data_IF_573914513578
#
_entry.id   IF_573914513578
#
_cell.length_a   1.000
_cell.length_b   1.000
_cell.length_c   1.000
_cell.angle_alpha   90.00
_cell.angle_beta   90.00
_cell.angle_gamma   90.00
#
_symmetry.space_group_name_H-M   'P 1'
#
loop_
_entity.id
_entity.type
_entity.pdbx_description
1 polymer ?
#
# COMPACT_ATOMS: atom_id res chain seq x y z
N UNK A 1 53.80 -7.44 -16.93
CA UNK A 1 53.12 -8.01 -15.19
C UNK A 1 51.77 -8.47 -16.17
N UNK A 2 51.52 -9.33 -15.17
CA UNK A 2 50.04 -9.53 -15.35
C UNK A 2 48.78 -8.86 -15.21
N UNK A 3 47.85 -8.88 -16.33
CA UNK A 3 46.69 -8.29 -16.09
C UNK A 3 46.09 -8.29 -15.07
N UNK A 4 45.26 -6.88 -15.00
CA UNK A 4 44.42 -6.74 -13.64
C UNK A 4 43.20 -6.75 -14.09
N UNK A 5 42.32 -6.59 -13.31
CA UNK A 5 40.73 -6.32 -13.21
C UNK A 5 39.91 -5.21 -12.74
N UNK A 6 39.47 -4.59 -13.06
CA UNK A 6 38.31 -3.58 -12.46
C UNK A 6 37.57 -4.07 -11.62
N UNK A 7 37.44 -4.02 -10.47
CA UNK A 7 36.52 -4.53 -9.09
C UNK A 7 35.18 -4.92 -9.21
N UNK A 8 34.50 -3.87 -10.07
CA UNK A 8 32.96 -3.75 -9.79
C UNK A 8 32.75 -4.65 -11.09
N UNK A 9 33.19 -4.13 -12.38
CA UNK A 9 32.26 -4.90 -13.56
C UNK A 9 33.47 -5.45 -14.24
N UNK A 10 34.58 -6.08 -13.50
CA UNK A 10 35.44 -7.74 -14.42
C UNK A 10 35.87 -6.93 -16.13
N UNK A 11 36.32 -5.61 -15.66
CA UNK A 11 36.68 -5.37 -17.41
C UNK A 11 38.47 -5.13 -16.86
N UNK A 12 39.04 -5.80 -18.00
CA UNK A 12 40.72 -5.52 -18.51
C UNK A 12 40.96 -4.52 -18.23
N UNK A 13 42.28 -4.32 -17.05
CA UNK A 13 42.82 -2.80 -17.48
C UNK A 13 44.11 -3.71 -18.27
N UNK A 14 44.73 -2.26 -19.17
CA UNK A 14 45.62 -2.79 -19.74
C UNK A 14 47.07 -1.96 -19.37
N UNK A 15 47.68 -2.86 -19.45
CA UNK A 15 48.73 -2.99 -18.43
C UNK A 15 50.17 -2.22 -19.81
N UNK A 16 51.01 -1.11 -19.61
CA UNK A 16 51.66 -0.58 -20.41
C UNK A 16 52.96 -2.02 -21.26
N UNK A 17 53.22 -1.26 -22.81
CA UNK A 17 53.65 -2.69 -22.80
C UNK A 17 53.51 -4.13 -23.05
N UNK A 18 52.15 -4.69 -22.24
CA UNK A 18 52.01 -5.81 -22.41
C UNK A 18 51.39 -6.53 -23.39
N UNK A 19 50.62 -5.84 -24.75
CA UNK A 19 49.46 -6.21 -25.98
C UNK A 19 50.22 -5.47 -26.98
N UNK A 20 51.48 -5.28 -27.63
CA UNK A 20 51.68 -4.89 -28.43
C UNK A 20 50.91 -5.68 -29.83
N UNK A 21 50.58 -6.33 -29.81
CA UNK A 21 49.96 -6.99 -31.48
C UNK A 21 48.53 -7.09 -31.17
N UNK A 22 48.03 -7.73 -29.89
CA UNK A 22 46.53 -7.49 -29.56
C UNK A 22 45.74 -6.69 -28.74
N UNK A 23 46.76 -5.10 -28.44
CA UNK A 23 45.67 -3.93 -27.99
C UNK A 23 44.17 -4.17 -28.93
N UNK A 24 44.21 -4.27 -29.95
CA UNK A 24 42.72 -3.93 -30.46
C UNK A 24 41.73 -5.32 -30.11
N UNK A 25 41.89 -6.20 -30.35
CA UNK A 25 41.35 -7.71 -29.91
C UNK A 25 41.10 -7.39 -28.82
N UNK A 26 41.44 -6.40 -27.64
CA UNK A 26 41.24 -6.77 -25.98
C UNK A 26 40.72 -5.48 -26.05
N UNK A 27 41.16 -4.57 -26.31
CA UNK A 27 40.06 -2.62 -26.23
C UNK A 27 38.79 -3.58 -26.75
N UNK A 28 39.05 -4.05 -28.03
CA UNK A 28 37.11 -4.62 -28.43
C UNK A 28 36.76 -5.35 -27.22
N UNK A 29 37.02 -6.32 -26.56
CA UNK A 29 36.44 -7.29 -25.97
C UNK A 29 36.04 -6.28 -25.09
N UNK A 30 36.96 -5.42 -24.12
CA UNK A 30 36.30 -4.07 -23.17
C UNK A 30 34.80 -3.20 -23.45
N UNK A 31 35.21 -3.04 -24.14
CA UNK A 31 34.03 -2.42 -24.93
C UNK A 31 32.65 -3.65 -25.25
N UNK A 32 32.31 -4.44 -25.52
CA UNK A 32 31.73 -5.61 -25.27
C UNK A 32 31.34 -5.51 -24.33
N UNK A 33 32.30 -5.77 -23.58
CA UNK A 33 31.50 -5.79 -21.61
C UNK A 33 30.62 -4.55 -21.29
N UNK A 34 31.32 -3.63 -21.57
CA UNK A 34 31.09 -2.34 -21.57
C UNK A 34 28.77 -2.58 -21.70
N UNK A 35 29.20 -2.76 -22.91
CA UNK A 35 27.35 -2.90 -23.74
C UNK A 35 26.64 -3.90 -23.00
N UNK A 36 27.13 -4.89 -22.95
CA UNK A 36 26.49 -5.74 -21.59
C UNK A 36 26.09 -5.08 -20.76
N UNK A 37 27.11 -4.48 -19.96
CA UNK A 37 26.58 -3.59 -18.28
C UNK A 37 25.67 -2.91 -18.73
N UNK A 38 25.61 -2.18 -19.72
CA UNK A 38 24.75 -0.89 -19.80
C UNK A 38 23.16 -1.79 -20.57
N UNK A 39 23.00 -2.52 -21.80
CA UNK A 39 22.03 -2.61 -22.01
C UNK A 39 21.87 -4.28 -22.24
N UNK A 40 22.92 -5.05 -21.92
CA UNK A 40 22.13 -6.46 -21.57
C UNK A 40 20.80 -7.00 -21.62
N UNK A 41 20.80 -8.15 -21.70
CA UNK A 41 19.35 -8.63 -21.50
C UNK A 41 19.72 -10.27 -21.25
N UNK A 42 19.92 -10.79 -20.03
CA UNK A 42 19.13 -12.33 -19.83
C UNK A 42 17.90 -12.76 -19.04
N UNK A 43 17.76 -13.83 -19.92
CA UNK A 43 16.64 -15.08 -19.70
C UNK A 43 17.27 -15.72 -19.17
N UNK A 44 17.16 -15.83 -17.44
CA UNK A 44 17.72 -17.05 -16.74
C UNK A 44 16.68 -18.14 -16.54
N UNK A 45 16.76 -19.55 -16.54
CA UNK A 45 15.65 -20.44 -16.13
C UNK A 45 16.12 -20.95 -14.62
N UNK A 46 15.21 -20.78 -13.84
CA UNK A 46 14.81 -21.25 -12.02
C UNK A 46 14.26 -22.55 -12.41
N UNK A 47 13.73 -23.15 -13.28
CA UNK A 47 13.29 -24.55 -13.41
C UNK A 47 13.87 -25.44 -12.62
N UNK A 48 12.68 -25.60 -11.23
CA UNK A 48 13.05 -26.96 -10.61
C UNK A 48 14.34 -26.91 -9.58
N UNK A 49 15.03 -25.63 -9.58
CA UNK A 49 15.93 -25.06 -9.27
C UNK A 49 15.99 -24.73 -7.15
N UNK A 50 16.27 -24.98 -6.23
CA UNK A 50 16.56 -24.36 -5.09
C UNK A 50 17.14 -23.00 -4.89
N UNK A 51 18.32 -23.28 -5.32
CA UNK A 51 19.37 -21.68 -5.81
C UNK A 51 20.14 -22.12 -6.82
N UNK A 52 20.19 -20.69 -7.15
CA UNK A 52 21.06 -20.37 -8.67
C UNK A 52 22.03 -19.36 -7.53
N UNK A 53 23.37 -19.12 -8.25
CA UNK A 53 24.89 -17.99 -8.44
C UNK A 53 24.70 -17.81 -9.87
N UNK A 54 24.42 -16.35 -9.93
CA UNK A 54 24.71 -15.84 -11.06
C UNK A 54 26.87 -15.74 -11.07
N UNK A 55 27.00 -16.21 -12.80
CA UNK A 55 28.00 -16.37 -13.06
C UNK A 55 29.33 -14.81 -12.83
N UNK A 56 30.10 -14.71 -12.10
CA UNK A 56 31.06 -13.79 -11.89
C UNK A 56 32.31 -14.21 -12.72
N UNK A 57 32.37 -13.41 -13.43
CA UNK A 57 33.93 -14.07 -14.40
C UNK A 57 34.35 -12.76 -15.08
N UNK A 58 35.75 -12.95 -14.90
CA UNK A 58 36.13 -11.12 -15.31
C UNK A 58 36.30 -11.32 -16.46
N UNK A 59 36.54 -10.74 -17.15
CA UNK A 59 37.33 -10.51 -18.64
C UNK A 59 36.93 -11.57 -19.91
N UNK A 60 36.03 -11.90 -19.32
CA UNK A 60 34.78 -12.11 -20.41
C UNK A 60 33.06 -12.18 -20.31
N UNK A 61 32.44 -12.83 -21.20
CA UNK A 61 30.86 -12.16 -20.80
C UNK A 61 30.25 -13.25 -19.57
N UNK A 62 29.52 -12.28 -18.56
CA UNK A 62 28.62 -13.15 -17.83
C UNK A 62 27.43 -12.56 -17.48
N UNK A 63 26.77 -13.96 -16.60
CA UNK A 63 25.47 -12.89 -16.06
C UNK A 63 25.22 -11.92 -14.97
N UNK A 64 26.40 -12.02 -14.21
CA UNK A 64 25.59 -10.75 -13.74
C UNK A 64 25.92 -8.90 -14.34
N UNK A 65 27.20 -9.39 -15.09
CA UNK A 65 26.75 -7.58 -15.93
C UNK A 65 25.81 -7.51 -16.50
N UNK A 66 24.70 -8.08 -16.62
CA UNK A 66 23.52 -8.05 -17.94
C UNK A 66 22.63 -6.85 -16.88
N UNK A 67 22.25 -5.82 -17.76
CA UNK A 67 21.46 -4.95 -16.71
C UNK A 67 20.29 -5.18 -16.68
N UNK A 68 19.47 -5.87 -17.35
CA UNK A 68 18.09 -6.60 -16.89
C UNK A 68 18.16 -8.32 -17.20
N UNK A 69 17.96 -9.04 -15.98
CA UNK A 69 17.72 -10.07 -16.12
C UNK A 69 16.50 -10.75 -16.13
N UNK A 70 15.72 -11.67 -16.69
CA UNK A 70 14.32 -12.48 -16.83
C UNK A 70 15.00 -13.44 -16.36
N UNK A 71 14.39 -14.08 -14.85
CA UNK A 71 13.83 -15.50 -13.94
C UNK A 71 12.68 -15.81 -14.80
N UNK A 72 12.55 -17.32 -15.20
CA UNK A 72 11.89 -18.22 -15.98
C UNK A 72 11.89 -19.43 -15.78
N UNK A 73 11.20 -19.86 -16.55
CA UNK A 73 11.06 -21.52 -15.93
C UNK A 73 9.57 -21.95 -14.61
N UNK A 74 9.38 -23.24 -14.45
CA UNK A 74 8.45 -23.86 -13.59
C UNK A 74 9.37 -23.94 -12.36
N UNK A 75 8.76 -23.01 -10.99
CA UNK A 75 9.17 -22.87 -10.16
C UNK A 75 8.04 -24.18 -9.15
N UNK A 76 9.12 -25.32 -9.04
CA UNK A 76 8.79 -25.99 -7.67
C UNK A 76 8.85 -25.90 -5.80
N UNK A 77 9.20 -24.89 -5.92
CA UNK A 77 9.43 -24.45 -4.22
C UNK A 77 10.07 -23.12 -4.77
N UNK A 78 10.42 -22.25 -3.26
CA UNK A 78 11.03 -21.05 -3.53
C UNK A 78 12.27 -20.99 -3.51
N UNK A 79 13.06 -20.05 -4.73
CA UNK A 79 14.50 -20.08 -5.15
C UNK A 79 15.08 -19.21 -5.27
N UNK A 80 16.51 -19.20 -4.24
CA UNK A 80 17.23 -18.53 -3.86
C UNK A 80 18.22 -17.90 -4.88
N UNK A 81 18.87 -16.64 -5.72
CA UNK A 81 19.34 -16.07 -6.10
C UNK A 81 20.44 -15.81 -5.88
N UNK A 82 21.69 -15.83 -6.26
CA UNK A 82 22.57 -15.34 -5.39
C UNK A 82 23.49 -14.66 -6.61
N UNK A 83 23.17 -13.33 -6.16
CA UNK A 83 24.82 -12.60 -6.75
C UNK A 83 25.80 -12.44 -6.05
N UNK A 84 26.53 -11.75 -6.81
CA UNK A 84 27.87 -11.81 -5.99
C UNK A 84 28.15 -10.62 -5.07
N UNK A 85 28.26 -10.53 -4.01
CA UNK A 85 28.94 -9.28 -2.76
C UNK A 85 29.60 -8.42 -3.48
N UNK A 86 29.23 -7.45 -4.72
CA UNK A 86 30.12 -6.49 -5.43
C UNK A 86 29.29 -5.08 -5.67
N UNK A 87 29.65 -3.97 -5.64
CA UNK A 87 28.52 -3.08 -5.77
C UNK A 87 28.49 -3.29 -7.32
N UNK A 88 26.72 -3.05 -7.68
CA UNK A 88 25.96 -3.19 -8.59
C UNK A 88 24.72 -2.87 -8.57
N UNK A 89 24.01 -2.97 -9.97
CA UNK A 89 22.84 -2.51 -9.75
C UNK A 89 21.89 -3.22 -11.15
N UNK A 90 20.84 -3.57 -11.35
CA UNK A 90 19.78 -4.47 -11.85
C UNK A 90 18.55 -4.04 -12.05
N UNK A 91 17.59 -4.27 -13.48
CA UNK A 91 16.44 -4.89 -12.98
C UNK A 91 15.99 -5.78 -13.10
N UNK A 92 15.69 -6.55 -12.15
CA UNK A 92 14.90 -7.91 -12.02
C UNK A 92 13.39 -8.17 -12.59
N UNK A 93 13.52 -9.00 -13.19
CA UNK A 93 11.43 -9.62 -13.51
C UNK A 93 11.62 -11.23 -13.44
N UNK A 94 10.66 -11.06 -12.40
CA UNK A 94 9.98 -12.16 -12.26
C UNK A 94 9.46 -13.27 -13.15
N UNK A 95 9.23 -13.99 -13.89
CA UNK A 95 8.65 -13.95 -14.97
C UNK A 95 7.81 -15.88 -15.19
N UNK A 96 9.01 -16.25 -13.95
CA UNK A 96 8.55 -18.04 -13.57
C UNK A 96 7.37 -18.30 -13.18
N UNK A 97 6.44 -19.46 -13.61
CA UNK A 97 5.32 -19.82 -12.88
C UNK A 97 5.74 -20.62 -12.14
N UNK A 98 4.02 -21.30 -11.28
CA UNK A 98 4.25 -21.99 -9.90
C UNK A 98 4.41 -20.87 -8.89
N UNK A 99 4.12 -19.37 -9.20
CA UNK A 99 3.55 -18.81 -7.79
C UNK A 99 4.36 -18.72 -6.46
N UNK A 100 5.55 -18.93 -6.35
CA UNK A 100 6.06 -19.17 -5.40
C UNK A 100 7.24 -17.68 -5.87
N UNK A 101 7.81 -17.43 -4.48
CA UNK A 101 8.50 -16.43 -4.63
C UNK A 101 10.18 -16.64 -4.95
N UNK A 102 11.14 -15.53 -5.59
CA UNK A 102 12.60 -15.62 -5.48
C UNK A 102 12.96 -14.67 -4.35
N UNK A 103 14.31 -15.25 -4.16
CA UNK A 103 14.60 -15.01 -2.58
C UNK A 103 16.01 -14.18 -3.53
N UNK A 104 16.47 -12.66 -3.73
CA UNK A 104 17.26 -12.31 -4.48
C UNK A 104 18.85 -11.73 -3.17
N UNK A 105 19.69 -12.27 -3.13
CA UNK A 105 20.53 -12.43 -1.79
C UNK A 105 21.96 -12.09 -2.56
N UNK A 106 22.74 -11.16 -1.98
CA UNK A 106 24.07 -11.01 -2.22
C UNK A 106 25.13 -12.25 -1.58
N UNK A 107 25.86 -12.85 -1.87
CA UNK A 107 26.48 -13.95 -1.36
C UNK A 107 26.60 -13.66 0.20
N UNK A 108 25.81 -14.23 1.11
CA UNK A 108 26.12 -13.94 2.67
C UNK A 108 25.02 -12.83 2.97
N UNK A 109 24.63 -12.15 2.55
CA UNK A 109 23.54 -10.93 2.87
C UNK A 109 22.13 -11.91 2.94
N UNK A 110 21.16 -11.07 3.53
CA UNK A 110 19.86 -10.89 3.80
C UNK A 110 18.95 -11.31 2.40
N UNK A 111 19.33 -10.24 1.60
CA UNK A 111 18.25 -10.10 0.52
C UNK A 111 16.84 -9.40 0.46
N UNK A 112 16.44 -9.48 -0.70
CA UNK A 112 15.17 -9.02 -0.68
C UNK A 112 13.53 -10.18 -1.85
N UNK A 113 12.75 -10.54 -1.63
CA UNK A 113 12.06 -11.07 -1.72
C UNK A 113 11.72 -10.22 -2.90
N UNK A 114 11.10 -11.25 -4.42
CA UNK A 114 10.92 -10.92 -5.80
C UNK A 114 9.32 -11.98 -5.87
N UNK A 115 8.29 -11.43 -5.67
CA UNK A 115 7.18 -11.60 -6.08
C UNK A 115 7.04 -12.64 -7.44
N UNK A 116 6.29 -13.21 -7.73
CA UNK A 116 5.62 -13.72 -9.06
C UNK A 116 5.36 -12.28 -9.76
N UNK A 117 6.05 -12.15 -10.83
CA UNK A 117 5.16 -11.28 -11.86
C UNK A 117 5.76 -10.01 -11.20
N UNK A 118 6.41 -9.78 -10.40
CA UNK A 118 7.26 -8.70 -10.04
C UNK A 118 8.29 -8.13 -11.08
N UNK A 119 8.57 -7.15 -11.10
CA UNK A 119 9.79 -6.28 -11.83
C UNK A 119 10.15 -5.03 -10.63
N UNK A 120 11.03 -5.27 -10.72
CA UNK A 120 11.83 -4.84 -9.54
C UNK A 120 13.71 -4.14 -10.23
N UNK A 121 13.91 -2.82 -9.62
CA UNK A 121 14.94 -1.86 -9.62
C UNK A 121 15.71 -2.52 -8.61
N UNK A 122 17.32 -2.92 -8.91
CA UNK A 122 18.03 -3.49 -7.25
C UNK A 122 19.37 -2.97 -7.63
N UNK A 123 20.44 -3.06 -6.39
CA UNK A 123 21.26 -2.82 -6.32
C UNK A 123 21.97 -3.22 -4.95
N UNK A 124 23.42 -3.94 -4.99
CA UNK A 124 24.07 -4.65 -4.06
C UNK A 124 25.06 -3.36 -3.68
N UNK A 125 25.25 -3.01 -2.38
CA UNK A 125 25.72 -2.30 -1.85
C UNK A 125 28.02 -2.77 -1.90
N UNK A 126 27.85 -4.46 -1.64
CA UNK A 126 29.23 -4.93 -1.67
C UNK A 126 28.71 -5.89 -0.35
N UNK A 127 28.02 -5.66 -0.08
CA UNK A 127 26.99 -6.63 1.42
C UNK A 127 26.14 -6.94 1.10
N UNK A 128 24.64 -6.39 1.17
CA UNK A 128 23.39 -6.54 0.89
C UNK A 128 22.65 -6.57 -0.42
N UNK A 129 21.79 -6.77 -0.89
CA UNK A 129 20.81 -6.26 -1.65
C UNK A 129 19.69 -5.39 -1.40
N UNK A 130 19.51 -4.54 -2.12
CA UNK A 130 18.23 -3.47 -1.71
C UNK A 130 17.54 -3.20 -2.52
N UNK A 131 16.52 -3.00 -2.56
CA UNK A 131 15.46 -2.11 -3.75
C UNK A 131 15.98 -0.53 -3.75
N UNK A 132 16.18 -0.40 -5.62
CA UNK A 132 16.62 1.04 -5.40
C UNK A 132 15.50 1.90 -5.23
N UNK A 133 14.34 1.77 -5.45
CA UNK A 133 13.44 2.14 -5.32
C UNK A 133 12.33 2.07 -3.92
N UNK A 134 11.76 2.49 -3.02
CA UNK A 134 10.88 2.39 -1.90
C UNK A 134 9.79 1.53 -2.17
N UNK A 135 9.66 0.71 -1.29
CA UNK A 135 8.34 -0.44 -1.85
C UNK A 135 7.26 0.21 -1.03
N UNK A 136 7.34 1.29 -0.51
CA UNK A 136 6.20 2.02 0.66
C UNK A 136 4.80 1.93 0.22
N UNK A 137 4.32 1.26 -1.02
CA UNK A 137 3.02 1.06 -0.66
C UNK A 137 2.76 -0.19 -0.49
N UNK A 138 3.25 -0.97 0.73
CA UNK A 138 2.87 -1.79 1.21
C UNK A 138 1.25 -1.56 1.67
N UNK A 139 0.56 -2.32 1.66
CA UNK A 139 -0.68 -2.08 2.55
C UNK A 139 -1.04 -1.58 3.54
N UNK A 140 -0.44 -0.17 4.09
CA UNK A 140 -0.79 0.53 5.27
C UNK A 140 -2.13 0.36 5.84
N UNK A 141 -2.66 -1.06 6.90
CA UNK A 141 -3.53 -1.03 7.89
C UNK A 141 -3.87 -0.34 8.88
N UNK A 142 -2.97 0.94 8.74
CA UNK A 142 -2.89 1.85 10.27
C UNK A 142 -2.42 3.35 9.31
N UNK A 143 -3.03 3.82 8.91
CA UNK A 143 -2.50 5.14 7.79
C UNK A 143 -2.49 5.97 9.04
N UNK A 144 -1.39 6.42 9.41
CA UNK A 144 -1.38 7.82 10.04
C UNK A 144 -0.99 8.81 9.05
N UNK A 145 -1.62 9.62 9.40
CA UNK A 145 -1.16 11.37 8.25
C UNK A 145 -0.21 12.16 9.82
N UNK A 146 0.74 12.36 9.53
CA UNK A 146 2.42 12.80 9.75
C UNK A 146 1.70 14.69 10.49
N UNK A 147 0.49 14.59 9.91
CA UNK A 147 0.37 15.65 9.74
C UNK A 147 -1.08 16.24 9.94
N UNK A 148 -2.08 17.41 9.92
CA UNK A 148 -3.23 17.44 9.52
C UNK A 148 -3.63 17.21 7.76
N UNK A 149 -5.24 17.00 8.14
CA UNK A 149 -5.87 16.23 6.82
C UNK A 149 -5.98 17.82 5.56
N UNK A 150 -5.16 18.00 4.95
CA UNK A 150 -5.27 18.94 4.02
C UNK A 150 -6.09 18.38 2.59
N UNK A 151 -6.91 18.63 2.36
CA UNK A 151 -7.16 18.16 1.14
C UNK A 151 -6.85 18.94 -0.05
N UNK A 152 -6.40 20.19 -0.06
CA UNK A 152 -5.89 20.97 -0.88
C UNK A 152 -7.39 21.78 -1.51
N UNK A 153 -8.40 22.14 -1.47
CA UNK A 153 -10.11 22.09 -1.70
C UNK A 153 -10.61 21.54 -2.09
N UNK A 154 -10.38 20.11 -2.36
CA UNK A 154 -11.05 18.47 -2.50
C UNK A 154 -12.02 18.31 -1.95
N UNK A 155 -12.89 17.61 -2.29
CA UNK A 155 -13.99 17.46 -1.40
C UNK A 155 -13.57 16.06 -0.45
N UNK A 156 -13.86 15.63 0.56
CA UNK A 156 -14.33 14.66 1.27
C UNK A 156 -15.08 13.58 1.31
N UNK A 157 -15.06 12.65 0.27
CA UNK A 157 -15.99 11.84 -0.28
C UNK A 157 -16.52 10.43 1.68
N UNK A 158 -17.63 10.35 2.30
CA UNK A 158 -17.69 9.69 3.05
C UNK A 158 -18.61 8.53 2.52
N UNK A 159 -17.73 7.31 2.63
CA UNK A 159 -18.71 6.14 2.68
C UNK A 159 -20.10 5.71 3.00
N UNK A 160 -20.95 5.60 2.42
CA UNK A 160 -21.80 4.35 3.28
C UNK A 160 -21.57 3.26 3.92
N UNK A 161 -22.04 3.06 5.07
CA UNK A 161 -21.94 1.42 5.60
C UNK A 161 -23.35 0.64 5.52
N UNK A 162 -22.99 -0.81 5.51
CA UNK A 162 -24.55 -1.33 5.82
C UNK A 162 -24.98 -0.94 6.49
N UNK A 163 -26.59 -1.47 6.46
CA UNK A 163 -27.93 -0.78 7.03
C UNK A 163 -27.89 -1.75 8.16
N UNK A 164 -28.02 -1.05 9.24
CA UNK A 164 -27.65 -1.87 10.58
C UNK A 164 -29.73 -2.06 11.29
N UNK A 165 -30.08 -3.13 11.59
CA UNK A 165 -30.98 -3.11 12.24
C UNK A 165 -31.30 -2.79 13.48
N UNK A 166 -32.43 -2.04 14.02
CA UNK A 166 -32.53 -1.36 15.72
C UNK A 166 -32.50 -1.99 16.28
N UNK A 167 -31.96 -2.46 17.48
CA UNK A 167 -31.62 -3.20 18.68
C UNK A 167 -31.45 -2.09 19.86
N UNK A 168 -31.75 -2.97 21.36
CA UNK A 168 -31.78 -1.84 22.68
C UNK A 168 -30.02 -1.01 22.47
N UNK A 169 -29.26 -2.13 22.37
CA UNK A 169 -27.89 -2.24 21.86
C UNK A 169 -27.18 -1.56 20.35
N UNK A 170 -27.62 -0.30 20.07
CA UNK A 170 -27.75 -0.35 18.53
C UNK A 170 -26.30 -0.25 17.76
N UNK A 171 -25.53 -1.15 17.41
CA UNK A 171 -23.97 -1.25 17.41
C UNK A 171 -23.30 -0.28 15.86
N UNK A 172 -23.72 0.98 15.92
CA UNK A 172 -23.05 1.79 14.83
C UNK A 172 -21.45 2.09 14.50
N UNK A 173 -20.62 0.86 15.10
CA UNK A 173 -19.36 1.41 14.73
C UNK A 173 -18.82 -0.15 14.41
N UNK A 174 -19.73 -1.15 14.36
CA UNK A 174 -19.72 -2.13 14.14
C UNK A 174 -19.34 -2.22 12.47
N UNK A 175 -19.89 -1.60 11.54
CA UNK A 175 -20.07 -1.23 9.90
C UNK A 175 -19.08 -0.50 9.61
N UNK A 176 -18.74 -0.55 8.57
CA UNK A 176 -17.98 0.03 7.60
C UNK A 176 -18.88 1.23 7.42
N UNK A 177 -17.73 2.42 6.53
CA UNK A 177 -18.47 3.87 6.22
C UNK A 177 -18.94 4.72 7.69
N UNK A 178 -18.89 5.86 7.38
CA UNK A 178 -19.00 6.94 8.05
C UNK A 178 -20.42 7.63 8.02
N UNK A 179 -21.55 7.41 7.03
CA UNK A 179 -23.13 7.56 7.26
C UNK A 179 -23.62 6.15 7.03
N UNK A 180 -24.83 5.59 8.43
CA UNK A 180 -25.51 4.51 8.60
C UNK A 180 -26.86 4.62 8.48
N UNK A 181 -27.60 3.82 7.49
CA UNK A 181 -29.02 3.60 7.77
C UNK A 181 -29.58 2.64 8.95
N UNK A 182 -30.77 3.50 9.88
CA UNK A 182 -30.98 2.83 11.04
C UNK A 182 -32.16 2.56 10.15
N UNK A 183 -32.55 0.82 10.61
CA UNK A 183 -33.93 0.18 10.29
C UNK A 183 -34.27 -0.16 11.10
N UNK A 184 -36.04 -1.07 11.17
CA UNK A 184 -36.56 -1.50 12.23
C UNK A 184 -37.43 0.11 13.18
N UNK A 185 -37.81 -0.49 14.12
CA UNK A 185 -38.66 -0.05 15.12
C UNK A 185 -38.28 -0.37 16.55
N UNK A 186 -37.38 -0.30 16.99
CA UNK A 186 -36.91 -0.74 18.40
C UNK A 186 -36.31 0.02 19.28
N UNK A 187 -37.05 0.54 20.45
CA UNK A 187 -36.19 1.63 21.12
C UNK A 187 -34.67 1.37 21.38
N UNK A 188 -33.81 2.20 20.73
CA UNK A 188 -32.57 2.47 21.36
C UNK A 188 -31.97 3.35 22.52
N UNK A 189 -31.12 2.58 23.37
CA UNK A 189 -30.83 2.90 24.22
C UNK A 189 -29.24 3.31 24.67
N UNK A 190 -28.82 2.65 23.24
CA UNK A 190 -26.95 2.90 23.33
C UNK A 190 -26.69 2.76 21.85
N UNK A 191 -25.29 3.28 21.16
CA UNK A 191 -24.82 3.05 20.00
C UNK A 191 -23.93 2.11 20.31
N UNK A 192 -23.68 1.50 21.00
CA UNK A 192 -22.61 0.28 21.45
C UNK A 192 -21.40 0.73 22.47
N UNK A 193 -20.54 0.84 21.31
CA UNK A 193 -19.16 1.03 22.14
C UNK A 193 -18.01 1.65 20.77
N UNK A 194 -17.89 3.37 21.15
CA UNK A 194 -17.26 3.88 20.17
C UNK A 194 -15.08 3.08 20.16
N UNK A 195 -14.53 2.87 18.67
CA UNK A 195 -13.57 2.30 18.79
C UNK A 195 -12.58 3.83 19.51
N UNK A 196 -12.88 5.00 19.90
CA UNK A 196 -12.04 5.86 20.28
C UNK A 196 -12.96 7.06 20.61
N UNK A 197 -12.74 7.80 21.74
CA UNK A 197 -12.93 9.26 21.72
C UNK A 197 -12.79 10.05 20.81
N UNK A 198 -13.97 10.90 20.41
CA UNK A 198 -14.28 11.71 19.23
C UNK A 198 -14.36 11.38 18.17
N UNK A 199 -14.83 9.91 18.23
CA UNK A 199 -15.47 9.22 17.15
C UNK A 199 -17.06 9.89 16.97
N UNK A 200 -17.24 9.92 15.04
CA UNK A 200 -18.41 10.79 15.08
C UNK A 200 -18.80 9.64 13.90
N UNK A 201 -20.19 9.78 13.86
CA UNK A 201 -21.34 8.74 12.75
C UNK A 201 -22.43 9.38 12.18
N UNK A 202 -22.84 9.47 11.06
CA UNK A 202 -23.61 9.87 10.24
C UNK A 202 -25.06 9.43 10.55
N UNK A 203 -26.12 8.86 10.87
CA UNK A 203 -27.28 7.92 11.28
C UNK A 203 -28.41 8.63 10.69
N UNK A 204 -29.19 7.94 9.33
CA UNK A 204 -30.53 8.35 9.28
C UNK A 204 -31.24 6.88 9.31
N UNK A 205 -32.22 7.21 10.03
CA UNK A 205 -33.26 6.28 10.11
C UNK A 205 -34.54 6.28 9.16
N UNK A 206 -34.41 4.88 8.59
CA UNK A 206 -35.49 4.51 8.07
C UNK A 206 -36.96 4.02 8.66
N UNK A 207 -37.23 4.78 9.88
CA UNK A 207 -38.42 4.25 10.82
C UNK A 207 -38.61 4.30 11.66
N UNK A 208 -40.04 4.94 12.64
CA UNK A 208 -40.30 5.60 13.51
C UNK A 208 -39.29 4.46 14.65
N UNK A 209 -38.38 5.02 15.95
CA UNK A 209 -37.83 4.21 16.62
C UNK A 209 -37.55 5.33 17.96
N UNK A 210 -37.72 4.79 19.53
CA UNK A 210 -37.57 6.04 20.01
C UNK A 210 -36.22 6.13 20.43
N UNK A 211 -35.50 6.83 20.81
CA UNK A 211 -34.19 7.29 20.94
C UNK A 211 -34.09 7.59 22.66
N UNK A 212 -33.55 6.64 23.46
CA UNK A 212 -34.28 7.10 25.35
C UNK A 212 -32.99 7.59 25.57
N UNK A 213 -33.10 8.81 26.26
CA UNK A 213 -32.14 9.75 26.70
C UNK A 213 -31.53 9.17 28.17
N UNK A 214 -30.26 8.98 28.56
CA UNK A 214 -30.20 8.51 29.84
C UNK A 214 -28.41 8.39 29.76
N UNK A 215 -27.80 7.95 30.32
CA UNK A 215 -26.28 7.36 30.86
C UNK A 215 -25.34 6.88 29.41
N UNK A 216 -26.16 6.80 28.13
CA UNK A 216 -24.81 6.38 27.24
C UNK A 216 -25.64 7.35 25.74
N UNK A 217 -26.74 7.87 25.90
CA UNK A 217 -27.23 8.63 24.78
C UNK A 217 -27.34 10.10 25.88
N UNK A 218 -27.06 11.04 25.49
CA UNK A 218 -27.51 12.42 25.93
C UNK A 218 -28.02 12.76 24.03
N UNK A 219 -29.35 13.17 24.49
CA UNK A 219 -30.28 13.39 23.50
C UNK A 219 -30.47 15.16 23.64
N UNK A 220 -30.62 15.75 22.70
CA UNK A 220 -31.34 17.53 22.44
C UNK A 220 -32.30 17.18 23.50
N UNK A 221 -31.82 18.64 25.05
CA UNK A 221 -32.87 18.47 25.49
C UNK A 221 -32.80 17.71 27.04
N UNK A 222 -32.28 16.69 26.78
CA UNK A 222 -32.24 15.67 28.04
C UNK A 222 -33.56 14.84 27.70
N UNK A 223 -34.19 14.59 26.82
CA UNK A 223 -35.72 13.56 26.62
C UNK A 223 -35.53 13.23 25.51
N UNK A 224 -36.45 11.83 25.52
CA UNK A 224 -36.65 11.24 24.71
C UNK A 224 -36.79 11.40 23.14
N UNK A 225 -36.51 11.00 22.08
CA UNK A 225 -36.48 11.38 20.87
C UNK A 225 -37.35 10.45 20.28
N UNK A 226 -38.70 10.33 19.47
CA UNK A 226 -39.49 9.86 18.55
C UNK A 226 -38.75 10.14 17.25
N UNK A 227 -38.46 9.17 16.60
CA UNK A 227 -37.83 9.16 15.34
C UNK A 227 -38.82 9.02 14.21
N UNK A 228 -38.34 9.26 12.87
CA UNK A 228 -39.16 9.11 11.56
C UNK A 228 -38.34 8.60 10.40
N UNK A 229 -39.07 8.45 9.61
CA UNK A 229 -38.42 7.75 8.09
C UNK A 229 -37.20 9.44 7.68
N UNK A 230 -36.48 9.53 7.31
CA UNK A 230 -35.36 10.38 6.80
C UNK A 230 -35.38 11.37 8.09
N UNK A 231 -35.49 10.93 9.07
CA UNK A 231 -34.88 11.63 9.99
C UNK A 231 -33.02 11.32 10.34
N UNK A 232 -32.07 12.39 10.27
CA UNK A 232 -30.81 12.51 10.49
C UNK A 232 -30.07 12.46 12.29
N UNK A 233 -29.35 11.91 12.53
CA UNK A 233 -28.60 11.97 13.66
C UNK A 233 -27.11 12.30 13.22
N UNK A 234 -26.63 13.07 14.03
CA UNK A 234 -24.96 13.37 14.19
C UNK A 234 -25.02 12.40 15.42
N UNK A 235 -23.91 11.51 15.99
CA UNK A 235 -23.54 10.98 16.65
C UNK A 235 -21.84 10.99 17.59
N UNK A 236 -21.77 12.10 17.99
CA UNK A 236 -20.04 11.70 18.74
C UNK A 236 -20.13 11.20 19.95
N UNK A 237 -18.98 10.79 20.18
CA UNK A 237 -18.45 9.79 20.76
C UNK A 237 -17.85 10.68 22.58
N UNK A 238 -18.33 11.30 23.18
CA UNK A 238 -17.76 11.77 24.05
C UNK A 238 -16.93 10.72 25.30
N UNK A 239 -17.36 9.97 25.61
CA UNK A 239 -16.52 8.59 25.82
C UNK A 239 -16.93 7.44 25.00
N UNK A 240 -16.37 6.18 25.05
CA UNK A 240 -16.65 5.46 24.28
C UNK A 240 -18.13 4.86 24.49
N UNK A 241 -18.63 4.58 25.66
CA UNK A 241 -20.37 4.63 26.08
C UNK A 241 -20.83 5.73 25.69
N UNK A 242 -20.82 6.92 25.95
CA UNK A 242 -21.46 7.93 25.96
C UNK A 242 -21.23 8.47 24.69
N UNK A 243 -22.68 8.85 24.53
CA UNK A 243 -22.86 9.52 23.07
C UNK A 243 -23.54 11.03 23.29
N UNK A 244 -22.67 11.80 22.60
CA UNK A 244 -23.98 13.09 22.25
C UNK A 244 -24.66 13.02 21.12
N UNK A 245 -25.88 13.10 21.05
CA UNK A 245 -26.76 13.06 19.56
C UNK A 245 -27.13 14.60 19.41
N UNK A 246 -26.88 15.32 17.97
CA UNK A 246 -27.31 16.04 17.40
C UNK A 246 -28.28 15.52 16.12
N UNK A 247 -29.61 16.00 16.46
CA UNK A 247 -30.85 15.59 15.62
C UNK A 247 -31.30 16.44 14.83
N UNK A 248 -31.82 15.90 13.94
CA UNK A 248 -32.24 16.74 12.69
C UNK A 248 -33.79 16.23 12.06
N UNK A 249 -34.68 16.38 12.39
CA UNK A 249 -35.72 15.92 11.90
C UNK A 249 -36.23 16.60 10.78
N UNK A 250 -36.99 15.14 10.10
CA UNK A 250 -37.33 15.61 8.27
C UNK A 250 -38.23 16.54 8.16
N UNK A 251 -38.93 16.61 9.48
CA UNK A 251 -40.24 17.89 9.31
C UNK A 251 -39.87 19.30 9.79
N UNK A 252 -38.65 19.41 10.38
CA UNK A 252 -37.79 20.49 10.39
C UNK A 252 -36.89 21.00 9.03
N UNK A 253 -36.49 19.85 8.41
CA UNK A 253 -35.68 20.19 7.13
C UNK A 253 -36.84 20.62 6.40
N UNK A 254 -37.61 20.52 6.51
CA UNK A 254 -38.89 21.10 4.95
C UNK A 254 -39.42 22.53 5.40
N UNK A 255 -39.15 22.86 6.61
CA UNK A 255 -40.10 23.79 7.06
C UNK A 255 -38.91 25.41 7.04
N UNK A 256 -37.58 24.60 6.90
CA UNK A 256 -36.47 25.66 6.63
C UNK A 256 -36.42 26.24 4.95
N UNK A 257 -36.77 25.12 4.18
CA UNK A 257 -36.93 25.39 2.50
C UNK A 257 -38.35 26.89 2.73
N UNK A 258 -38.93 26.39 3.34
CA UNK A 258 -40.20 27.55 3.18
C UNK A 258 -39.82 29.03 3.56
N UNK A 259 -39.07 29.25 5.09
CA UNK A 259 -38.72 30.07 5.24
C UNK A 259 -38.05 31.31 4.43
N UNK A 260 -37.22 30.41 3.17
CA UNK A 260 -36.36 31.40 2.47
C UNK A 260 -37.28 31.98 1.51
N UNK A 261 -38.24 31.49 1.10
CA UNK A 261 -39.39 31.89 0.20
C UNK A 261 -40.48 33.26 0.76
N UNK A 262 -40.44 33.57 2.34
CA UNK A 262 -41.08 35.00 2.83
C UNK A 262 -40.18 36.10 2.44
N UNK A 263 -39.16 35.59 2.49
CA UNK A 263 -37.89 36.93 2.47
C UNK A 263 -37.59 37.92 0.77
N UNK A 264 -38.78 36.78 0.15
CA UNK A 264 -38.32 37.27 -1.63
C UNK A 264 -40.30 38.31 -2.06
N UNK A 265 -40.63 38.20 -1.00
CA UNK A 265 -41.99 38.93 -1.47
C UNK A 265 -42.10 40.28 -0.37
N UNK A 266 -41.69 41.11 -0.02
CA UNK A 266 -41.28 42.78 0.03
C UNK A 266 -40.34 43.45 -0.62
N UNK A 267 -40.93 44.06 -1.63
CA UNK A 267 -39.73 44.89 -2.20
C UNK A 267 -40.32 45.72 -3.92
#
# INVERSE_FOLDING_TARGET
MADTFSSRLGYRLMEDGSHDTTWGTEVNLVFLLGEEARAGYLAKSVAGDTSITLTATDGTSDERRNSFIEFTGAMTGVTVITVPAQEMWWFFKHSATGAFALSIIAAGGTGITLLAGEVAALFCDGTDVFRAVSSNLEADSSPSLGGVLDANAFAINESEGANIASTTTTNIWATDGNTIHITGSTTITSFGTAPRVGAWRKVIFDGALILTDGTNLNNPGGVDITTAAGDIAFVYADTTTLFQVLFFPVVFLLALSTIVVLFVYVG
#
